data_IF_833070040701
#
_entry.id   IF_833070040701
#
_cell.length_a   1.000
_cell.length_b   1.000
_cell.length_c   1.000
_cell.angle_alpha   90.00
_cell.angle_beta   90.00
_cell.angle_gamma   90.00
#
_symmetry.space_group_name_H-M   'P 1'
#
loop_
_entity.id
_entity.type
_entity.pdbx_description
1 polymer ?
#
# COMPACT_ATOMS: atom_id res chain seq x y z
N UNK A 1 64.77 8.04 -10.84
CA UNK A 1 63.80 8.56 -10.36
C UNK A 1 62.56 8.49 -11.03
N UNK A 2 61.93 7.28 -10.22
CA UNK A 2 60.20 7.42 -10.18
C UNK A 2 59.17 8.47 -10.20
N UNK A 3 58.77 9.43 -11.22
CA UNK A 3 57.78 10.78 -10.73
C UNK A 3 56.57 9.43 -11.26
N UNK A 4 56.14 9.39 -9.78
CA UNK A 4 55.00 8.78 -9.99
C UNK A 4 53.90 10.65 -10.06
N UNK A 5 53.21 10.63 -11.21
CA UNK A 5 52.57 11.02 -11.50
C UNK A 5 51.30 10.86 -11.24
N UNK A 6 50.11 11.21 -9.92
CA UNK A 6 49.05 10.62 -9.61
C UNK A 6 47.97 11.70 -10.43
N UNK A 7 47.88 10.56 -11.32
CA UNK A 7 46.59 11.01 -12.08
C UNK A 7 45.15 10.73 -10.64
N UNK A 8 45.04 12.46 -10.29
CA UNK A 8 43.46 12.46 -9.48
C UNK A 8 42.90 11.93 -10.49
N UNK A 9 42.23 10.77 -10.49
CA UNK A 9 40.44 10.88 -11.21
C UNK A 9 39.79 11.96 -10.00
N UNK A 10 39.33 13.01 -11.25
CA UNK A 10 38.43 13.76 -10.88
C UNK A 10 36.95 12.97 -10.93
N UNK A 11 36.62 12.16 -10.11
CA UNK A 11 35.13 11.80 -10.14
C UNK A 11 34.19 12.76 -10.21
N UNK A 12 33.36 12.15 -10.88
CA UNK A 12 32.40 13.39 -11.65
C UNK A 12 31.49 14.09 -10.35
N UNK A 13 31.34 14.77 -9.73
CA UNK A 13 30.75 15.37 -8.82
C UNK A 13 28.86 14.38 -9.00
N UNK A 14 28.44 13.45 -8.11
CA UNK A 14 27.69 13.12 -8.38
C UNK A 14 26.56 14.17 -8.03
N UNK A 15 25.90 14.35 -9.34
CA UNK A 15 24.15 14.83 -9.04
C UNK A 15 23.67 14.97 -7.80
N UNK A 16 23.44 16.00 -7.52
CA UNK A 16 22.67 15.79 -5.40
C UNK A 16 21.37 14.97 -6.22
N UNK A 17 20.93 13.67 -5.71
CA UNK A 17 19.47 13.40 -5.80
C UNK A 17 18.56 14.58 -6.19
N UNK A 18 18.20 14.29 -7.39
CA UNK A 18 16.62 15.12 -7.41
C UNK A 18 15.46 15.10 -6.32
N UNK A 19 15.30 16.23 -5.70
CA UNK A 19 13.81 16.21 -5.22
C UNK A 19 12.74 15.40 -5.32
N UNK A 20 12.83 14.15 -5.35
CA UNK A 20 11.61 13.29 -5.52
C UNK A 20 10.40 14.02 -5.66
N UNK A 21 9.78 14.13 -7.17
CA UNK A 21 8.93 15.01 -7.42
C UNK A 21 7.56 14.11 -6.86
N UNK A 22 7.18 15.19 -5.83
CA UNK A 22 5.48 14.77 -5.52
C UNK A 22 4.78 13.93 -6.46
N UNK A 23 4.33 12.90 -6.01
CA UNK A 23 3.38 12.51 -7.35
C UNK A 23 2.15 13.33 -7.19
N UNK A 24 1.52 13.79 -8.49
CA UNK A 24 0.32 14.26 -8.81
C UNK A 24 -0.47 14.04 -8.23
N UNK A 25 -1.32 14.52 -7.15
CA UNK A 25 -2.67 14.22 -6.84
C UNK A 25 -4.01 13.63 -7.61
N UNK A 26 -4.06 14.41 -8.38
CA UNK A 26 -5.03 14.12 -9.67
C UNK A 26 -4.53 12.74 -10.16
N UNK A 27 -3.52 12.77 -10.54
CA UNK A 27 -3.11 11.20 -10.93
C UNK A 27 -3.20 9.88 -10.26
N UNK A 28 -3.25 10.21 -8.96
CA UNK A 28 -3.36 8.95 -7.88
C UNK A 28 -4.64 8.76 -7.60
N UNK A 29 -5.32 9.96 -7.23
CA UNK A 29 -6.51 9.72 -7.26
C UNK A 29 -7.64 8.77 -8.35
N UNK A 30 -6.82 9.32 -9.80
CA UNK A 30 -7.16 8.82 -11.13
C UNK A 30 -7.16 6.71 -10.91
N UNK A 31 -5.86 6.53 -10.14
CA UNK A 31 -4.99 4.90 -9.93
C UNK A 31 -6.42 4.45 -8.74
N UNK A 32 -6.38 5.40 -7.93
CA UNK A 32 -7.08 4.60 -6.83
C UNK A 32 -8.51 4.50 -7.20
N UNK A 33 -9.27 5.11 -7.91
CA UNK A 33 -10.49 4.63 -8.59
C UNK A 33 -10.16 3.55 -9.59
N UNK A 34 -9.36 3.59 -10.64
CA UNK A 34 -8.93 2.71 -11.19
C UNK A 34 -9.05 0.83 -10.66
N UNK A 35 -8.07 1.40 -9.42
CA UNK A 35 -7.70 0.27 -8.61
C UNK A 35 -8.86 -0.57 -7.83
N UNK A 36 -9.38 0.46 -7.38
CA UNK A 36 -11.18 -0.03 -6.76
C UNK A 36 -12.00 -0.74 -7.51
N UNK A 37 -11.97 -0.57 -8.98
CA UNK A 37 -12.33 -1.37 -9.82
C UNK A 37 -12.23 -2.50 -10.24
N UNK A 38 -10.98 -2.60 -10.27
CA UNK A 38 -10.25 -4.08 -10.38
C UNK A 38 -10.32 -4.74 -9.69
N UNK A 39 -10.52 -4.43 -8.07
CA UNK A 39 -10.23 -5.10 -6.63
C UNK A 39 -11.61 -5.59 -6.93
N UNK A 40 -12.96 -5.26 -7.22
CA UNK A 40 -14.27 -5.52 -7.15
C UNK A 40 -14.53 -6.91 -8.56
N UNK A 41 -13.46 -6.33 -9.45
CA UNK A 41 -13.89 -7.54 -10.63
C UNK A 41 -13.20 -8.92 -10.17
N UNK A 42 -11.77 -8.53 -9.34
CA UNK A 42 -11.15 -9.44 -9.18
C UNK A 42 -12.14 -10.40 -7.48
N UNK A 43 -12.59 -9.71 -7.23
CA UNK A 43 -13.41 -10.23 -5.94
C UNK A 43 -14.41 -11.02 -6.41
N UNK A 44 -15.32 -10.67 -7.90
CA UNK A 44 -16.48 -11.07 -8.14
C UNK A 44 -15.95 -12.42 -8.75
N UNK A 45 -14.40 -12.37 -9.28
CA UNK A 45 -13.97 -13.39 -10.51
C UNK A 45 -13.59 -14.57 -9.21
N UNK A 46 -13.14 -14.01 -8.19
CA UNK A 46 -12.72 -15.00 -7.04
C UNK A 46 -13.85 -15.89 -6.32
N UNK A 47 -15.08 -14.89 -6.12
CA UNK A 47 -16.11 -15.73 -5.77
C UNK A 47 -17.26 -16.54 -6.66
N UNK A 48 -16.90 -16.34 -8.20
CA UNK A 48 -17.13 -16.98 -9.17
C UNK A 48 -16.31 -18.08 -9.17
N UNK A 49 -15.25 -18.06 -8.87
CA UNK A 49 -14.23 -19.54 -8.59
C UNK A 49 -14.31 -20.31 -7.90
N UNK A 50 -14.66 -19.94 -6.61
CA UNK A 50 -14.99 -20.40 -5.50
C UNK A 50 -16.49 -21.43 -5.62
N UNK A 51 -17.42 -21.37 -6.37
CA UNK A 51 -18.81 -21.42 -6.69
C UNK A 51 -18.54 -22.47 -7.10
N UNK A 52 -17.38 -22.19 -8.54
CA UNK A 52 -17.41 -23.48 -9.51
C UNK A 52 -16.45 -24.84 -9.24
N UNK A 53 -15.35 -24.64 -7.97
CA UNK A 53 -15.18 -24.94 -7.25
C UNK A 53 -15.74 -26.19 -6.16
N UNK A 54 -16.79 -25.32 -5.59
CA UNK A 54 -17.65 -26.23 -4.50
C UNK A 54 -18.47 -26.86 -5.51
N UNK A 55 -19.46 -26.55 -6.78
CA UNK A 55 -20.26 -27.67 -7.40
C UNK A 55 -19.42 -28.30 -8.12
N UNK A 56 -18.05 -28.61 -8.50
CA UNK A 56 -17.17 -29.45 -8.77
C UNK A 56 -16.37 -30.40 -7.79
N UNK A 57 -17.08 -29.98 -6.40
CA UNK A 57 -15.87 -30.65 -5.35
C UNK A 57 -14.60 -30.79 -5.87
N UNK A 58 -13.96 -29.59 -6.72
CA UNK A 58 -12.70 -30.16 -7.05
C UNK A 58 -11.99 -28.71 -6.77
N UNK A 59 -11.43 -28.74 -5.54
CA UNK A 59 -9.74 -27.53 -4.99
C UNK A 59 -9.33 -27.22 -5.17
N UNK A 60 -8.92 -26.06 -6.22
CA UNK A 60 -7.49 -25.72 -6.56
C UNK A 60 -6.99 -24.98 -6.03
N UNK A 61 -6.31 -24.80 -4.56
CA UNK A 61 -5.75 -24.51 -3.49
C UNK A 61 -4.55 -23.20 -4.65
N UNK A 62 -3.87 -23.75 -5.31
CA UNK A 62 -3.33 -22.94 -6.63
C UNK A 62 -3.62 -22.02 -6.85
N UNK A 63 -4.55 -21.75 -7.35
CA UNK A 63 -5.57 -20.97 -8.06
C UNK A 63 -6.01 -19.49 -7.38
N UNK A 64 -6.30 -20.37 -5.91
CA UNK A 64 -6.91 -19.50 -4.86
C UNK A 64 -6.04 -18.73 -4.62
N UNK A 65 -4.39 -19.28 -4.72
CA UNK A 65 -3.44 -18.16 -3.87
C UNK A 65 -3.43 -17.62 -4.80
N UNK A 66 -3.13 -17.63 -6.09
CA UNK A 66 -2.79 -16.77 -7.01
C UNK A 66 -3.74 -15.46 -7.62
N UNK A 67 -4.93 -16.06 -7.24
CA UNK A 67 -5.84 -14.97 -7.10
C UNK A 67 -6.00 -13.94 -6.08
N UNK A 68 -5.84 -14.50 -4.61
CA UNK A 68 -5.43 -14.01 -3.67
C UNK A 68 -4.50 -12.82 -3.50
N UNK A 69 -3.46 -13.43 -4.14
CA UNK A 69 -2.39 -12.57 -3.92
C UNK A 69 -2.54 -11.27 -5.01
N UNK A 70 -3.60 -11.44 -6.06
CA UNK A 70 -3.68 -10.39 -7.22
C UNK A 70 -4.47 -9.31 -6.24
N UNK A 71 -5.27 -9.72 -5.59
CA UNK A 71 -6.27 -8.83 -4.47
C UNK A 71 -5.60 -8.03 -3.73
N UNK A 72 -4.89 -8.68 -2.95
CA UNK A 72 -3.61 -8.42 -1.70
C UNK A 72 -3.00 -7.14 -2.31
N UNK A 73 -2.32 -7.50 -3.99
CA UNK A 73 -1.60 -6.76 -4.29
C UNK A 73 -1.84 -5.28 -4.48
N UNK A 74 -3.26 -5.70 -5.16
CA UNK A 74 -4.34 -4.18 -4.95
C UNK A 74 -4.38 -3.33 -3.69
N UNK A 75 -4.90 -3.89 -2.67
CA UNK A 75 -4.92 -3.73 -1.83
C UNK A 75 -3.61 -2.41 -0.99
N UNK A 76 -2.34 -3.02 -1.53
CA UNK A 76 -1.21 -2.74 -1.03
C UNK A 76 -0.80 -1.68 -1.70
N UNK A 77 -1.61 -1.26 -2.48
CA UNK A 77 -0.89 -0.29 -3.50
C UNK A 77 -2.01 0.86 -3.37
N UNK A 78 -3.49 0.59 -3.02
CA UNK A 78 -4.03 1.09 -2.62
C UNK A 78 -4.10 2.12 -1.39
N UNK A 79 -2.94 1.10 -0.49
CA UNK A 79 -2.73 2.01 0.92
C UNK A 79 -1.71 2.60 0.75
N UNK A 80 -0.62 2.11 -0.20
CA UNK A 80 0.50 3.26 -0.64
C UNK A 80 -0.07 4.60 -1.06
N UNK A 81 -1.37 4.78 -2.28
CA UNK A 81 -2.04 5.85 -2.29
C UNK A 81 -2.56 6.30 -1.40
N UNK A 82 -3.05 6.16 -0.83
CA UNK A 82 -3.77 6.80 0.41
C UNK A 82 -2.75 7.62 1.43
N UNK A 83 -1.68 6.63 1.53
CA UNK A 83 -0.37 7.60 2.32
C UNK A 83 0.08 8.38 1.78
N UNK A 84 0.50 8.27 0.11
CA UNK A 84 0.66 9.30 -0.82
C UNK A 84 -0.06 10.80 -0.60
N UNK A 85 -1.68 10.61 -0.19
CA UNK A 85 -2.46 11.58 -0.80
C UNK A 85 -2.73 12.34 0.05
N UNK A 86 -2.89 11.71 1.60
CA UNK A 86 -2.83 12.22 3.16
C UNK A 86 -1.55 12.83 3.84
N UNK A 87 -0.73 12.77 2.93
CA UNK A 87 0.99 13.39 3.37
C UNK A 87 1.31 12.89 4.19
N UNK A 88 1.22 12.15 4.74
CA UNK A 88 1.91 11.68 5.97
C UNK A 88 1.27 12.15 7.20
N UNK A 89 0.56 13.42 7.22
CA UNK A 89 -0.24 13.84 8.33
C UNK A 89 -1.37 12.80 8.89
N UNK A 90 -1.00 12.23 9.95
CA UNK A 90 -2.20 11.62 10.81
C UNK A 90 -2.22 9.79 10.49
N UNK A 91 -1.33 9.84 9.76
CA UNK A 91 -1.20 8.03 9.85
C UNK A 91 -1.22 7.52 11.50
N UNK A 92 -2.14 7.47 11.80
CA UNK A 92 -1.89 6.45 13.25
C UNK A 92 -1.15 4.99 13.28
N UNK A 93 -0.37 4.66 14.00
CA UNK A 93 0.12 3.99 13.39
C UNK A 93 -1.01 2.68 14.62
N UNK A 94 -0.97 1.39 14.34
CA UNK A 94 -2.15 0.76 15.49
C UNK A 94 -0.68 -0.03 16.19
N UNK A 95 -1.23 -0.51 17.70
CA UNK A 95 -0.15 -1.28 18.51
C UNK A 95 0.81 -2.64 17.54
N UNK A 96 -0.07 -2.78 16.84
CA UNK A 96 0.75 -3.73 15.95
C UNK A 96 2.02 -3.38 14.55
N UNK A 97 2.36 -1.96 14.73
CA UNK A 97 2.60 -1.83 13.62
C UNK A 97 2.54 -1.29 12.48
N UNK A 98 1.17 -1.78 11.88
CA UNK A 98 0.03 -1.32 11.33
C UNK A 98 -0.34 -0.02 10.89
N UNK A 99 -0.11 0.47 9.73
CA UNK A 99 -0.66 1.60 9.32
C UNK A 99 -2.25 1.83 9.15
N UNK A 100 -3.01 3.03 10.39
CA UNK A 100 -4.14 2.72 10.02
C UNK A 100 -4.78 3.94 9.41
N UNK A 101 -5.91 3.78 8.79
CA UNK A 101 -6.51 5.01 8.11
C UNK A 101 -7.39 6.02 9.21
N UNK A 102 -7.48 7.28 8.72
CA UNK A 102 -8.13 8.37 9.62
C UNK A 102 -9.76 8.16 9.67
N UNK A 103 -9.97 7.64 10.68
CA UNK A 103 -11.72 7.41 10.61
C UNK A 103 -11.71 6.06 10.86
N UNK A 104 -10.65 5.23 10.98
CA UNK A 104 -11.20 3.72 11.12
C UNK A 104 -11.46 2.75 12.76
N UNK A 105 -12.47 2.64 12.18
CA UNK A 105 -12.30 2.15 13.98
C UNK A 105 -11.97 0.62 14.51
N UNK A 106 -11.72 0.26 13.40
CA UNK A 106 -10.45 -1.31 13.61
C UNK A 106 -9.08 -1.37 13.22
N UNK A 107 -8.09 -1.78 13.36
CA UNK A 107 -6.78 -2.11 12.73
C UNK A 107 -6.96 -3.34 11.51
N UNK A 108 -7.10 -2.98 9.71
CA UNK A 108 -6.94 -3.82 8.88
C UNK A 108 -6.10 -4.63 8.87
N UNK A 109 -5.20 -5.14 9.91
CA UNK A 109 -3.85 -6.27 10.09
C UNK A 109 -4.70 -6.95 10.90
N UNK A 110 -4.84 -6.31 12.80
CA UNK A 110 -4.83 -7.27 13.57
C UNK A 110 -6.44 -7.34 14.09
N UNK A 111 -7.53 -6.71 13.34
CA UNK A 111 -8.73 -6.56 13.96
C UNK A 111 -8.75 -6.09 15.33
N UNK A 112 -8.09 -5.26 16.17
CA UNK A 112 -7.87 -4.36 17.20
C UNK A 112 -9.39 -3.20 17.18
N UNK A 113 -10.07 -3.21 17.69
CA UNK A 113 -10.83 -1.75 18.08
C UNK A 113 -9.64 -0.74 18.10
N UNK A 114 -9.47 0.18 16.91
CA UNK A 114 -9.04 1.67 17.47
C UNK A 114 -9.86 2.47 18.05
N UNK A 115 -9.91 2.72 19.34
CA UNK A 115 -10.40 4.00 19.54
C UNK A 115 -10.26 4.73 19.10
N UNK A 116 -10.98 5.87 18.18
CA UNK A 116 -10.86 6.96 17.81
C UNK A 116 -10.55 7.47 18.31
N UNK A 117 -9.56 8.66 18.62
CA UNK A 117 -8.70 9.09 19.71
C UNK A 117 -10.15 9.84 19.82
N UNK A 118 -10.23 9.64 20.94
CA UNK A 118 -11.55 10.40 21.81
C UNK A 118 -10.55 11.45 22.31
N UNK A 119 -10.68 12.52 21.09
CA UNK A 119 -10.07 13.85 22.49
C UNK A 119 -11.71 14.09 22.72
N UNK A 120 -11.33 13.62 24.11
CA UNK A 120 -11.76 13.93 25.01
C UNK A 120 -12.36 15.03 25.54
N UNK A 121 -13.12 15.54 24.70
CA UNK A 121 -14.03 16.67 25.44
C UNK A 121 -14.38 15.63 26.70
N UNK A 122 -13.57 15.88 27.91
CA UNK A 122 -14.17 15.76 29.28
C UNK A 122 -15.17 16.86 29.46
N UNK A 123 -16.37 16.79 28.95
CA UNK A 123 -17.18 17.28 29.32
C UNK A 123 -17.36 17.05 30.91
N UNK A 124 -17.27 17.17 32.14
CA UNK A 124 -18.00 16.57 33.26
C UNK A 124 -19.02 17.49 33.45
#
# INVERSE_FOLDING_TARGET
MALFGGKESKQPARKPPMPARRPNPGLLRRERRALLRAREERLRDLGGLMVEMYRRRAWREDLLHERCAEVIGIDARLAEIDELLHGGEGTERCTCGAAVLRGSHFCPNCGRALDGNVNGSEGA
#
